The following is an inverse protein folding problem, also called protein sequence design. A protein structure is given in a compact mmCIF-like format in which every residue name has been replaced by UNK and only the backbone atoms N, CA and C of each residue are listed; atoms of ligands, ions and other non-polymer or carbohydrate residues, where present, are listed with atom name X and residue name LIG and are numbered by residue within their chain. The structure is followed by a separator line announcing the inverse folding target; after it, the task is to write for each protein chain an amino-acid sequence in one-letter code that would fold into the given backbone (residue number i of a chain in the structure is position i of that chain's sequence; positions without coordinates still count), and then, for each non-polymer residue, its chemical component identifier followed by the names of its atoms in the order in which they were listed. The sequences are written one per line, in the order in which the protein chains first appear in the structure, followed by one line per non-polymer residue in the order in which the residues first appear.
data_IF_602804583983
#
_entry.id   IF_602804583983
#
_cell.length_a   1.000
_cell.length_b   1.000
_cell.length_c   1.000
_cell.angle_alpha   90.00
_cell.angle_beta   90.00
_cell.angle_gamma   90.00
#
_symmetry.space_group_name_H-M   'P 1'
#
loop_
_entity.id
_entity.type
_entity.pdbx_description
1 polymer ?
#
# COMPACT_ATOMS: atom_id res chain seq x y z
N UNK A 1 19.66 -18.20 16.88
CA UNK A 1 18.32 -17.67 16.19
C UNK A 1 18.44 -16.30 16.40
N UNK A 2 18.78 -15.93 15.57
CA UNK A 2 19.23 -14.56 15.73
C UNK A 2 17.65 -13.79 15.20
N UNK A 3 17.50 -12.84 15.96
CA UNK A 3 16.24 -11.73 16.09
C UNK A 3 16.63 -10.85 14.52
N UNK A 4 16.64 -10.93 13.49
CA UNK A 4 16.73 -9.80 12.50
C UNK A 4 15.89 -8.43 13.25
N UNK A 5 16.65 -7.46 13.54
CA UNK A 5 16.03 -6.39 13.74
C UNK A 5 15.43 -5.43 12.64
N UNK A 6 14.60 -5.92 12.21
CA UNK A 6 13.56 -5.19 11.17
C UNK A 6 13.59 -3.61 11.45
N UNK A 7 14.69 -2.77 11.22
CA UNK A 7 14.48 -1.50 10.96
C UNK A 7 13.86 -1.33 9.85
N UNK A 8 13.05 -0.43 9.24
CA UNK A 8 12.11 -0.86 8.30
C UNK A 8 13.26 -0.36 6.94
N UNK A 9 13.37 -1.22 6.39
CA UNK A 9 14.66 -0.63 4.91
C UNK A 9 13.86 -0.48 3.83
N UNK A 10 13.78 1.37 3.67
CA UNK A 10 12.35 1.64 2.78
C UNK A 10 12.96 0.91 1.35
N UNK A 11 13.91 1.11 1.01
CA UNK A 11 14.20 0.66 -0.43
C UNK A 11 14.08 -1.04 -0.11
N UNK A 12 14.16 -1.80 0.44
CA UNK A 12 13.84 -3.18 0.91
C UNK A 12 12.14 -3.40 0.71
N UNK A 13 11.58 -2.37 1.71
CA UNK A 13 10.13 -3.03 1.52
C UNK A 13 9.44 -2.33 0.40
N UNK A 14 9.84 -1.40 -0.41
CA UNK A 14 9.25 -1.07 -1.96
C UNK A 14 9.79 -2.47 -2.66
N UNK A 15 10.65 -2.62 -3.25
CA UNK A 15 10.81 -3.97 -3.46
C UNK A 15 9.97 -5.32 -3.37
N UNK A 16 9.58 -5.15 -2.25
CA UNK A 16 8.97 -6.74 -1.60
C UNK A 16 7.56 -6.02 -2.15
N UNK A 17 7.47 -4.76 -2.38
CA UNK A 17 6.07 -4.05 -2.74
C UNK A 17 5.67 -4.39 -4.35
N UNK A 18 6.58 -4.01 -5.09
CA UNK A 18 6.64 -4.34 -6.37
C UNK A 18 6.83 -5.62 -7.18
N UNK A 19 7.67 -6.56 -6.31
CA UNK A 19 7.45 -8.00 -6.58
C UNK A 19 6.04 -8.83 -5.94
N UNK A 20 5.03 -8.32 -4.87
CA UNK A 20 4.12 -8.68 -4.61
C UNK A 20 3.14 -8.40 -5.52
N UNK A 21 2.67 -9.99 -6.07
CA UNK A 21 1.54 -10.77 -6.56
C UNK A 21 0.29 -10.77 -6.07
N UNK A 22 -0.77 -10.38 -6.18
CA UNK A 22 -2.06 -10.68 -5.12
C UNK A 22 -2.91 -11.65 -5.96
N UNK A 23 -3.30 -12.52 -5.31
CA UNK A 23 -4.41 -13.76 -5.71
C UNK A 23 -5.48 -13.46 -5.31
N UNK A 24 -6.00 -12.83 -3.41
CA UNK A 24 -6.34 -12.63 -2.96
C UNK A 24 -6.73 -11.20 -2.91
N UNK A 25 -8.23 -10.71 -2.45
CA UNK A 25 -8.97 -9.62 -1.89
C UNK A 25 -9.83 -9.77 -0.63
N UNK A 26 -9.40 -9.05 0.48
CA UNK A 26 -10.00 -9.32 1.33
C UNK A 26 -11.14 -8.79 1.63
N UNK A 27 -12.27 -9.57 2.31
CA UNK A 27 -13.83 -9.35 2.18
C UNK A 27 -14.29 -7.71 2.71
N UNK A 28 -13.20 -7.51 3.95
CA UNK A 28 -12.81 -6.13 4.30
C UNK A 28 -12.49 -5.09 3.58
N UNK A 29 -11.75 -5.18 1.99
CA UNK A 29 -11.67 -4.23 1.53
C UNK A 29 -12.96 -3.58 0.63
N UNK A 30 -13.06 -4.67 -0.12
CA UNK A 30 -14.87 -5.04 -0.76
C UNK A 30 -15.60 -4.42 -0.12
N UNK A 31 -16.23 -4.22 1.53
CA UNK A 31 -17.17 -3.59 1.86
C UNK A 31 -17.09 -2.81 2.82
N UNK A 32 -16.30 -2.62 3.50
CA UNK A 32 -16.10 -1.79 4.26
C UNK A 32 -15.85 -0.10 4.09
N UNK A 33 -14.40 -0.07 2.95
CA UNK A 33 -13.83 0.41 2.61
C UNK A 33 -13.63 1.19 1.13
N UNK A 34 -13.67 0.10 0.24
CA UNK A 34 -13.20 0.09 -1.06
C UNK A 34 -14.31 1.74 -1.60
N UNK A 35 -15.42 1.03 -2.03
CA UNK A 35 -16.74 1.97 -2.66
C UNK A 35 -16.54 3.54 -2.33
N UNK A 36 -16.50 3.72 -0.85
CA UNK A 36 -16.37 5.13 0.09
C UNK A 36 -15.23 6.35 -0.48
N UNK A 37 -14.24 5.35 -1.32
CA UNK A 37 -12.67 6.02 -0.87
C UNK A 37 -12.54 6.52 -2.24
N UNK A 38 -12.62 5.53 -3.19
CA UNK A 38 -12.09 5.05 -5.08
C UNK A 38 -12.94 5.37 -5.80
N UNK A 39 -14.35 4.77 -5.71
CA UNK A 39 -15.03 4.60 -6.70
C UNK A 39 -15.43 2.80 -6.53
N UNK A 40 -16.57 2.84 -6.92
CA UNK A 40 -17.25 1.58 -7.08
C UNK A 40 -16.71 0.68 -8.73
N UNK A 41 -16.73 1.38 -9.77
CA UNK A 41 -15.95 0.17 -10.66
C UNK A 41 -14.44 -0.25 -11.26
N UNK A 42 -13.47 0.29 -9.91
CA UNK A 42 -12.26 0.03 -10.23
C UNK A 42 -11.81 -1.45 -9.89
N UNK A 43 -11.68 -2.17 -10.46
CA UNK A 43 -10.77 -3.69 -10.12
C UNK A 43 -9.60 -3.75 -9.11
N UNK A 44 -9.29 -4.02 -8.04
CA UNK A 44 -8.79 -3.56 -6.93
C UNK A 44 -7.52 -4.59 -6.93
N UNK A 45 -7.59 -5.66 -8.23
CA UNK A 45 -6.45 -6.17 -8.57
C UNK A 45 -5.55 -5.32 -9.38
N UNK A 46 -6.39 -4.88 -10.77
CA UNK A 46 -5.90 -3.85 -11.26
C UNK A 46 -5.09 -2.76 -10.73
N UNK A 47 -5.78 -1.61 -9.82
CA UNK A 47 -5.54 -0.76 -9.31
C UNK A 47 -4.31 -1.29 -8.62
N UNK A 48 -3.73 -2.60 -7.53
CA UNK A 48 -3.19 -3.15 -7.15
C UNK A 48 -1.74 -2.90 -8.30
N UNK A 49 -2.13 -3.47 -9.38
CA UNK A 49 -1.13 -3.74 -10.42
C UNK A 49 -0.41 -2.33 -11.22
N UNK A 50 -1.17 -1.24 -10.98
CA UNK A 50 -1.26 0.10 -11.47
C UNK A 50 -0.67 0.84 -10.39
N UNK A 51 -0.97 0.58 -9.32
CA UNK A 51 0.24 1.08 -8.19
C UNK A 51 1.60 1.23 -8.23
N UNK A 52 1.93 2.19 -7.42
CA UNK A 52 3.34 2.59 -7.21
C UNK A 52 3.76 1.94 -5.83
N UNK A 53 5.18 1.30 -5.92
CA UNK A 53 5.45 0.34 -4.92
C UNK A 53 6.48 1.81 -3.86
N UNK A 54 5.69 2.16 -2.62
CA UNK A 54 6.43 3.06 -1.75
C UNK A 54 6.30 2.32 -0.39
N UNK A 55 7.31 2.82 0.39
CA UNK A 55 7.87 2.38 2.21
C UNK A 55 5.92 3.57 2.39
N UNK A 56 5.94 2.42 3.40
CA UNK A 56 4.71 3.23 4.48
C UNK A 56 5.14 2.84 5.64
N UNK A 57 5.37 4.31 6.44
CA UNK A 57 5.95 4.04 7.76
C UNK A 57 5.12 3.39 8.65
N UNK A 58 3.93 3.85 8.73
CA UNK A 58 3.14 2.95 9.49
C UNK A 58 2.20 1.79 9.18
N UNK A 59 3.19 1.03 7.85
CA UNK A 59 2.21 -0.18 7.57
C UNK A 59 2.25 -1.11 9.12
N UNK A 60 1.91 -2.01 9.30
CA UNK A 60 1.65 -2.36 10.50
C UNK A 60 1.76 -4.15 9.90
N UNK A 61 2.30 -5.59 10.84
CA UNK A 61 2.05 -6.65 10.83
C UNK A 61 2.65 -7.40 9.54
N UNK A 62 4.19 -6.35 8.66
CA UNK A 62 4.40 -7.12 7.79
C UNK A 62 3.73 -6.92 6.13
N UNK A 63 2.75 -5.71 6.22
CA UNK A 63 2.53 -5.46 5.03
C UNK A 63 3.31 -4.53 4.22
N UNK A 64 2.93 -4.73 3.07
CA UNK A 64 3.93 -3.73 1.94
C UNK A 64 2.65 -2.73 1.30
N UNK A 65 3.30 -1.45 0.60
CA UNK A 65 2.53 -0.59 0.65
C UNK A 65 2.65 -0.21 -1.18
N UNK A 66 1.42 -0.01 -1.83
CA UNK A 66 1.71 0.67 -3.22
C UNK A 66 0.94 1.91 -2.92
N UNK A 67 1.20 3.01 -4.03
CA UNK A 67 0.07 4.08 -3.47
C UNK A 67 -0.27 3.86 -5.01
N UNK A 68 -2.16 4.03 -5.28
CA UNK A 68 -2.68 3.85 -6.48
C UNK A 68 -3.14 5.79 -6.81
N UNK A 69 -3.05 6.32 -7.96
CA UNK A 69 -3.52 7.64 -8.68
C UNK A 69 -3.15 8.90 -7.44
N UNK A 70 -1.91 8.29 -6.95
CA UNK A 70 -1.42 9.53 -5.59
C UNK A 70 -2.19 9.61 -4.81
N UNK A 71 -2.94 9.43 -4.41
CA UNK A 71 -4.08 9.57 -3.33
C UNK A 71 -4.89 8.22 -2.45
N UNK A 72 -4.40 7.16 -2.98
CA UNK A 72 -5.16 5.81 -2.21
C UNK A 72 -3.69 5.08 -1.89
N UNK A 73 -3.54 4.74 -0.59
CA UNK A 73 -2.73 3.71 0.03
C UNK A 73 -3.19 2.06 -0.06
N UNK A 74 -2.57 1.52 -1.19
CA UNK A 74 -3.19 0.21 -0.83
C UNK A 74 -2.01 -0.70 0.07
N UNK A 75 -2.47 -1.43 1.01
CA UNK A 75 -1.87 -2.46 1.59
C UNK A 75 -1.89 -3.95 1.49
N UNK A 76 -0.91 -4.38 0.91
CA UNK A 76 -1.34 -6.34 0.80
C UNK A 76 -0.08 -6.63 2.05
N UNK A 77 -0.30 -8.06 1.99
CA UNK A 77 0.48 -9.03 2.74
C UNK A 77 0.16 -10.64 2.07
N UNK A 78 1.21 -11.45 2.50
CA UNK A 78 1.31 -13.06 2.09
C UNK A 78 0.42 -12.88 0.75
N UNK A 79 0.04 -11.72 -0.54
CA UNK A 79 -0.32 -12.44 -1.62
C UNK A 79 -2.18 -12.03 -0.94
N UNK A 80 -2.16 -11.70 -0.51
CA UNK A 80 -3.77 -10.38 -0.37
C UNK A 80 -3.57 -9.32 -0.08
N UNK A 81 -4.56 -8.52 -0.65
CA UNK A 81 -4.97 -7.32 -0.61
C UNK A 81 -6.02 -7.09 0.63
N UNK A 82 -5.19 -6.69 1.84
CA UNK A 82 -6.09 -6.26 3.11
C UNK A 82 -6.44 -5.26 3.06
N UNK A 83 -6.27 -4.42 2.82
CA UNK A 83 -7.20 -2.49 2.78
C UNK A 83 -6.66 -1.69 1.62
N UNK A 84 -7.33 -0.49 2.22
CA UNK A 84 -6.77 0.74 1.21
C UNK A 84 -7.11 1.67 2.24
N UNK A 85 -5.66 3.15 2.18
CA UNK A 85 -6.04 4.50 3.11
C UNK A 85 -6.24 5.14 2.04
N UNK A 86 -6.88 6.40 1.83
CA UNK A 86 -6.49 7.74 1.51
C UNK A 86 -5.90 8.15 2.29
N UNK A 87 -5.05 9.13 0.85
CA UNK A 87 -3.79 9.17 1.74
C UNK A 87 -4.37 10.36 2.87
N UNK A 88 -4.44 11.60 2.28
CA UNK A 88 -5.33 12.56 3.19
C UNK A 88 -6.15 12.24 4.37
N UNK A 89 -6.15 10.68 4.57
CA UNK A 89 -6.59 10.15 6.61
C UNK A 89 -4.72 10.20 6.79
N UNK A 90 -3.55 10.38 6.21
CA UNK A 90 -2.27 11.02 7.49
C UNK A 90 -2.21 11.78 7.33
N UNK A 91 -0.95 12.36 8.37
CA UNK A 91 -0.83 13.28 8.75
C UNK A 91 0.04 14.04 7.17
N UNK A 92 0.19 15.66 7.20
CA UNK A 92 0.54 16.21 5.53
C UNK A 92 2.20 15.55 5.57
N UNK A 93 2.97 15.32 6.83
CA UNK A 93 4.52 15.12 6.83
C UNK A 93 4.55 13.96 6.28
N UNK A 94 3.48 12.78 6.84
CA UNK A 94 3.48 11.12 5.96
C UNK A 94 2.99 11.09 4.63
N UNK A 95 2.71 12.68 4.27
CA UNK A 95 1.77 12.32 3.02
C UNK A 95 3.08 12.80 1.81
N UNK A 96 3.19 13.90 2.35
CA UNK A 96 4.61 14.58 1.35
C UNK A 96 5.71 13.45 1.48
N UNK A 97 6.04 12.32 2.51
CA UNK A 97 6.96 11.38 2.75
C UNK A 97 6.48 10.41 1.59
N UNK A 98 5.39 9.70 1.54
CA UNK A 98 4.69 8.90 0.76
C UNK A 98 5.10 9.28 -0.95
N UNK A 99 4.36 10.63 -1.14
CA UNK A 99 4.17 11.28 -2.44
C UNK A 99 5.77 11.00 -2.89
N UNK A 100 6.87 12.11 -2.31
CA UNK A 100 7.82 12.15 -2.64
C UNK A 100 9.08 10.62 -2.95
N UNK A 101 8.17 9.66 -2.87
CA UNK A 101 8.67 8.82 -3.10
C UNK A 101 8.48 8.50 -4.39
N UNK A 102 7.55 9.00 -5.57
CA UNK A 102 7.10 8.40 -6.79
C UNK A 102 6.97 9.62 -7.60
N UNK A 103 7.15 11.17 -7.22
CA UNK A 103 7.68 12.38 -7.93
C UNK A 103 8.75 12.09 -8.39
N UNK A 104 9.38 11.34 -8.23
CA UNK A 104 11.16 11.42 -8.60
C UNK A 104 11.39 10.92 -10.00
N UNK A 105 10.09 11.16 -11.02
CA UNK A 105 10.82 10.91 -12.59
C UNK A 105 11.18 12.19 -13.36
#
# INVERSE_FOLDING_TARGET
MSAVSLSPDPAGERRRAAEMSIGRVSDHITTDTWPDRVGTDVDLREAWRDAEPVHYPSASNACVARLYEMEVILLARQGALMTCIPLWHRAEDEQQYIRSQVTDQ
#
